data_IF_308107914576
#
_entry.id   IF_308107914576
#
_cell.length_a   1.000
_cell.length_b   1.000
_cell.length_c   1.000
_cell.angle_alpha   90.00
_cell.angle_beta   90.00
_cell.angle_gamma   90.00
#
_symmetry.space_group_name_H-M   'P 1'
#
loop_
_entity.id
_entity.type
_entity.pdbx_description
1 polymer ?
#
# COMPACT_ATOMS: atom_id res chain seq x y z
N UNK A 1 -7.18 -10.52 -2.00
CA UNK A 1 -7.15 -9.93 -0.67
C UNK A 1 -7.75 -8.54 -0.82
N UNK A 2 -8.93 -7.97 -0.40
CA UNK A 2 -9.11 -7.05 -0.63
C UNK A 2 -8.58 -5.97 0.54
N UNK A 3 -7.87 -4.79 0.34
CA UNK A 3 -7.75 -3.99 1.22
C UNK A 3 -8.87 -2.90 1.17
N UNK A 4 -9.29 -1.69 1.98
CA UNK A 4 -10.34 -0.91 1.87
C UNK A 4 -9.45 -0.02 2.09
N UNK A 5 -9.41 1.34 1.70
CA UNK A 5 -9.11 2.37 2.44
C UNK A 5 -9.66 3.90 2.41
N UNK A 6 -9.82 4.41 3.66
CA UNK A 6 -9.97 5.50 3.85
C UNK A 6 -9.33 6.88 4.57
N UNK A 7 -10.05 7.73 3.69
CA UNK A 7 -8.94 8.67 3.90
C UNK A 7 -8.44 9.14 5.49
N UNK A 8 -7.00 9.81 5.71
CA UNK A 8 -6.67 10.06 7.07
C UNK A 8 -6.45 11.63 7.03
N UNK A 9 -5.25 11.58 7.97
CA UNK A 9 -4.65 13.19 7.98
C UNK A 9 -3.62 13.24 6.99
N UNK A 10 -3.73 14.45 6.48
CA UNK A 10 -2.63 15.13 5.54
C UNK A 10 -2.56 14.28 4.23
N UNK A 11 -3.64 13.77 3.83
CA UNK A 11 -3.07 13.26 2.17
C UNK A 11 -2.94 12.02 2.72
N UNK A 12 -2.89 11.44 3.93
CA UNK A 12 -2.50 10.26 3.79
C UNK A 12 -3.81 9.12 3.69
N UNK A 13 -3.77 7.92 3.99
CA UNK A 13 -5.04 6.99 4.01
C UNK A 13 -4.94 5.72 5.22
N UNK A 14 -5.41 5.69 5.47
CA UNK A 14 -5.61 4.58 6.33
C UNK A 14 -5.92 2.82 5.71
N UNK A 15 -5.13 1.73 5.74
CA UNK A 15 -5.27 0.70 5.06
C UNK A 15 -6.10 -0.43 5.83
N UNK A 16 -7.29 -0.85 5.57
CA UNK A 16 -7.51 -2.00 6.34
C UNK A 16 -7.75 -3.48 5.34
N UNK A 17 -7.85 -4.90 6.07
CA UNK A 17 -7.89 -5.48 5.42
C UNK A 17 -9.01 -6.56 6.67
N UNK A 18 -9.98 -6.85 5.88
CA UNK A 18 -11.14 -7.17 7.24
C UNK A 18 -11.33 -6.37 8.86
N UNK A 19 -11.29 -5.38 8.02
CA UNK A 19 -11.33 -4.05 9.63
C UNK A 19 -10.08 -3.81 10.37
N UNK A 20 -9.24 -4.93 10.35
CA UNK A 20 -7.72 -4.62 10.95
C UNK A 20 -7.14 -3.49 9.84
N UNK A 21 -6.69 -2.08 11.24
CA UNK A 21 -5.54 -1.33 10.11
C UNK A 21 -4.72 -2.12 10.18
N UNK A 22 -3.59 -2.00 8.90
CA UNK A 22 -2.44 -2.76 8.36
C UNK A 22 -1.37 -1.44 8.57
N UNK A 23 -1.48 0.05 7.97
CA UNK A 23 -0.95 1.03 8.12
C UNK A 23 -1.40 2.20 7.51
N UNK A 24 -0.81 3.23 7.61
CA UNK A 24 -1.28 4.89 7.46
C UNK A 24 0.18 5.46 7.03
N UNK A 25 -0.36 5.53 5.45
CA UNK A 25 0.34 5.82 4.36
C UNK A 25 0.04 6.92 2.93
N UNK A 26 0.92 7.27 2.53
CA UNK A 26 0.57 8.40 1.08
C UNK A 26 0.41 7.14 0.18
N UNK A 27 1.02 5.36 0.15
CA UNK A 27 0.59 4.55 -0.72
C UNK A 27 0.21 3.35 -0.01
N UNK A 28 -0.81 3.56 -0.12
CA UNK A 28 -1.54 2.17 1.02
C UNK A 28 -1.38 1.37 0.31
N UNK A 29 -1.45 1.04 -0.63
CA UNK A 29 -1.42 -0.34 -1.65
C UNK A 29 0.37 -1.03 -1.04
N UNK A 30 1.31 -0.38 -1.26
CA UNK A 30 2.34 -0.68 -1.09
C UNK A 30 3.10 -0.78 0.11
N UNK A 31 2.46 -0.16 0.83
CA UNK A 31 2.48 -0.04 2.13
C UNK A 31 1.99 -1.46 3.47
N UNK A 32 0.80 -1.65 3.11
CA UNK A 32 0.29 -2.78 3.74
C UNK A 32 0.68 -4.07 2.96
N UNK A 33 1.10 -4.23 1.05
CA UNK A 33 1.59 -5.31 1.02
C UNK A 33 2.92 -6.01 1.50
N UNK A 34 3.67 -4.47 2.49
CA UNK A 34 4.90 -4.86 3.30
C UNK A 34 4.39 -5.54 4.50
N UNK A 35 3.77 -5.21 4.73
CA UNK A 35 3.02 -5.19 5.96
C UNK A 35 2.07 -7.15 6.16
N UNK A 36 1.66 -7.23 5.28
CA UNK A 36 1.09 -8.73 4.56
C UNK A 36 2.08 -9.45 4.32
N UNK A 37 3.17 -9.26 3.27
CA UNK A 37 4.54 -10.21 3.21
C UNK A 37 5.37 -10.38 4.41
N UNK A 38 5.34 -9.54 5.76
CA UNK A 38 5.93 -9.65 6.69
C UNK A 38 5.38 -10.47 7.76
N UNK A 39 4.11 -10.55 7.69
CA UNK A 39 3.11 -10.97 8.44
C UNK A 39 3.41 -12.73 7.95
N UNK A 40 3.92 -13.16 6.67
CA UNK A 40 3.60 -14.41 5.45
C UNK A 40 2.92 -14.83 4.39
N UNK A 41 2.19 -13.54 4.47
CA UNK A 41 1.35 -13.73 3.28
C UNK A 41 2.46 -14.05 1.85
N UNK A 42 1.81 -14.99 1.27
CA UNK A 42 2.88 -15.84 0.33
C UNK A 42 2.54 -14.57 -0.89
N UNK A 43 3.61 -14.57 -1.72
CA UNK A 43 4.03 -13.41 -2.68
C UNK A 43 3.00 -13.26 -3.73
N UNK A 44 2.66 -14.48 -4.70
CA UNK A 44 2.04 -14.42 -5.83
C UNK A 44 0.45 -14.33 -4.94
N UNK A 45 0.12 -14.12 -3.79
CA UNK A 45 -1.42 -14.07 -3.47
C UNK A 45 -1.85 -12.46 -4.18
N UNK A 46 -3.12 -12.56 -4.71
CA UNK A 46 -4.06 -11.53 -4.89
C UNK A 46 -4.36 -10.44 -4.30
N UNK A 47 -3.58 -9.24 -4.70
CA UNK A 47 -3.91 -7.88 -3.86
C UNK A 47 -4.82 -7.47 -4.70
N UNK A 48 -6.07 -6.66 -4.40
CA UNK A 48 -6.59 -5.84 -4.50
C UNK A 48 -7.27 -4.14 -3.52
N UNK A 49 -7.36 -3.55 -4.06
CA UNK A 49 -7.65 -2.07 -3.07
C UNK A 49 -8.88 -1.42 -3.54
N UNK A 50 -9.83 -0.45 -2.64
CA UNK A 50 -10.86 -0.54 -2.71
C UNK A 50 -11.01 0.83 -1.78
N UNK A 51 -11.79 2.02 -2.20
CA UNK A 51 -12.34 2.59 -1.56
C UNK A 51 -13.40 2.19 -0.53
N UNK A 52 -13.49 3.21 1.03
CA UNK A 52 -14.73 2.67 1.87
C UNK A 52 -15.81 3.28 1.33
N UNK A 53 -16.72 2.22 1.49
CA UNK A 53 -17.81 2.32 0.84
C UNK A 53 -18.50 2.29 -0.88
N UNK A 54 -17.13 1.78 -1.38
CA UNK A 54 -17.37 1.68 -2.55
C UNK A 54 -16.64 0.23 -3.15
N UNK A 55 -16.96 -0.65 -4.30
CA UNK A 55 -17.36 -1.68 -4.52
C UNK A 55 -16.09 -1.60 -5.78
N UNK A 56 -15.53 -0.56 -6.34
CA UNK A 56 -15.18 0.02 -7.89
C UNK A 56 -13.26 -0.40 -7.19
N UNK A 57 -12.97 -1.42 -7.60
CA UNK A 57 -11.45 -1.73 -7.95
C UNK A 57 -10.56 -0.97 -8.66
N UNK A 58 -9.84 0.10 -7.47
CA UNK A 58 -8.81 1.00 -7.84
C UNK A 58 -7.75 0.51 -8.16
N UNK A 59 -7.16 -0.10 -7.96
CA UNK A 59 -5.78 -0.88 -7.98
C UNK A 59 -6.05 -2.68 -7.86
N UNK A 60 -4.50 -3.36 -8.39
CA UNK A 60 -4.49 -5.00 -8.46
C UNK A 60 -3.24 -4.61 -8.55
N UNK A 61 -2.85 -5.99 -7.80
CA UNK A 61 -1.66 -6.32 -8.01
C UNK A 61 -1.38 -7.58 -7.29
N UNK A 62 -0.15 -8.02 -6.52
CA UNK A 62 0.52 -9.33 -5.80
C UNK A 62 0.84 -8.48 -4.63
N UNK A 63 1.00 -9.70 -3.79
CA UNK A 63 1.58 -9.41 -2.46
C UNK A 63 3.25 -8.48 -2.59
N UNK A 64 3.59 -9.77 -3.23
CA UNK A 64 5.21 -9.41 -3.46
C UNK A 64 5.34 -8.37 -4.78
N UNK A 65 4.71 -8.49 -5.70
CA UNK A 65 5.03 -7.04 -6.85
C UNK A 65 4.66 -6.12 -6.07
N UNK A 66 3.87 -5.69 -5.41
CA UNK A 66 2.96 -4.27 -4.42
C UNK A 66 4.07 -4.23 -2.94
N UNK A 67 4.65 -4.97 -2.35
CA UNK A 67 5.78 -5.42 -1.42
C UNK A 67 7.05 -4.42 -1.99
N UNK A 68 7.47 -4.68 -3.40
CA UNK A 68 8.55 -4.31 -4.05
C UNK A 68 8.92 -2.81 -4.77
N UNK A 69 7.63 -2.73 -4.78
CA UNK A 69 7.81 -0.78 -4.88
C UNK A 69 7.28 0.18 -4.02
N UNK A 70 7.61 1.20 -4.50
CA UNK A 70 6.90 2.50 -4.17
C UNK A 70 6.57 3.61 -5.21
N UNK A 71 6.19 4.87 -4.64
CA UNK A 71 5.81 5.74 -5.13
C UNK A 71 6.52 6.76 -4.76
N UNK A 72 7.56 7.30 -5.93
CA UNK A 72 8.48 8.74 -6.07
C UNK A 72 7.99 9.77 -6.64
N UNK A 73 7.55 10.92 -5.79
CA UNK A 73 6.86 12.07 -6.40
C UNK A 73 7.91 13.23 -6.31
N UNK A 74 8.97 13.24 -7.61
CA UNK A 74 9.55 14.40 -7.77
C UNK A 74 9.15 15.39 -8.19
N UNK A 75 9.99 16.36 -7.47
CA UNK A 75 9.40 17.84 -8.12
C UNK A 75 9.29 18.04 -9.84
N UNK A 76 10.17 17.73 -10.24
CA UNK A 76 10.07 17.68 -11.97
C UNK A 76 9.80 16.52 -12.34
N UNK A 77 8.87 15.48 -12.00
CA UNK A 77 8.36 14.32 -12.70
C UNK A 77 7.16 13.76 -12.15
N UNK A 78 5.91 13.78 -12.91
CA UNK A 78 4.55 12.92 -11.83
C UNK A 78 4.92 11.59 -11.47
N UNK A 79 4.34 10.98 -10.62
CA UNK A 79 4.84 10.33 -9.98
C UNK A 79 5.22 8.85 -10.71
N UNK A 80 6.01 8.31 -9.95
CA UNK A 80 6.91 7.18 -10.41
C UNK A 80 6.84 5.81 -9.40
N UNK A 81 6.97 4.61 -10.35
CA UNK A 81 6.87 3.80 -9.78
C UNK A 81 8.22 2.89 -9.39
N UNK A 82 8.81 3.26 -8.10
CA UNK A 82 10.27 3.15 -8.21
C UNK A 82 10.87 1.05 -7.17
N UNK A 83 11.62 0.57 -7.23
CA UNK A 83 12.21 -0.49 -6.19
C UNK A 83 11.94 0.21 -5.00
N UNK A 84 11.00 -0.53 -4.15
CA UNK A 84 11.84 -0.18 -2.25
C UNK A 84 12.74 -0.61 -2.12
N UNK A 85 13.26 0.61 -1.11
CA UNK A 85 14.68 0.57 -0.05
C UNK A 85 14.33 0.62 0.83
N UNK A 86 14.33 0.00 1.55
CA UNK A 86 14.03 0.27 3.39
C UNK A 86 15.75 1.53 3.95
N UNK A 87 15.04 2.08 4.56
CA UNK A 87 15.98 3.37 4.70
C UNK A 87 16.10 3.12 6.33
N UNK A 88 17.05 2.65 6.72
CA UNK A 88 17.60 2.37 8.43
C UNK A 88 17.20 3.72 9.33
N UNK A 89 17.10 4.90 8.24
CA UNK A 89 16.16 6.43 9.36
C UNK A 89 14.54 6.44 8.90
N UNK A 90 14.19 5.37 7.82
CA UNK A 90 12.89 6.03 7.88
C UNK A 90 11.60 5.56 8.91
N UNK A 91 11.24 6.36 9.57
CA UNK A 91 9.87 5.94 10.39
C UNK A 91 9.26 4.74 9.44
N UNK A 92 9.16 3.41 10.28
CA UNK A 92 7.99 2.28 10.02
C UNK A 92 6.32 3.49 9.83
N UNK A 93 6.04 2.98 8.50
CA UNK A 93 4.70 3.28 8.26
C UNK A 93 3.55 2.68 8.42
#
# INVERSE_FOLDING_TARGET
MNIVISPAERGRYHAHLAGRLLCTSLTPLFSAARVLKAEGVLPQEPLIMTHEGSDMVCLTSTVGEAASFTVDEGRNSGPTLRPYRPSPFARPE
#
